data_IF_306390886351
#
_entry.id   IF_306390886351
#
_cell.length_a   1.000
_cell.length_b   1.000
_cell.length_c   1.000
_cell.angle_alpha   90.00
_cell.angle_beta   90.00
_cell.angle_gamma   90.00
#
_symmetry.space_group_name_H-M   'P 1'
#
loop_
_entity.id
_entity.type
_entity.pdbx_description
1 polymer ?
#
# COMPACT_ATOMS: atom_id res chain seq x y z
N UNK A 1 4.07 9.60 -21.94
CA UNK A 1 4.94 8.92 -20.57
C UNK A 1 3.39 8.30 -19.64
N UNK A 2 3.45 7.32 -19.35
CA UNK A 2 2.25 6.59 -18.35
C UNK A 2 2.37 7.30 -17.62
N UNK A 3 0.94 7.71 -17.06
CA UNK A 3 0.11 8.34 -16.51
C UNK A 3 -0.01 7.45 -14.73
N UNK A 4 0.37 8.44 -13.73
CA UNK A 4 0.39 7.72 -11.98
C UNK A 4 -1.21 8.22 -11.98
N UNK A 5 -1.68 7.15 -11.39
CA UNK A 5 -3.04 7.43 -10.18
C UNK A 5 -2.71 7.07 -9.21
N UNK A 6 -3.05 8.12 -8.10
CA UNK A 6 -3.37 7.66 -7.06
C UNK A 6 -4.83 8.60 -6.33
N UNK A 7 -5.28 7.37 -6.39
CA UNK A 7 -6.72 7.70 -5.44
C UNK A 7 -6.38 7.73 -4.05
N UNK A 8 -8.11 8.28 -3.51
CA UNK A 8 -7.85 8.91 -2.14
C UNK A 8 -8.26 7.23 -1.10
N UNK A 9 -7.78 6.57 -1.86
CA UNK A 9 -8.35 4.84 -0.97
C UNK A 9 -6.82 4.22 -0.89
N UNK A 10 -5.74 4.79 -1.81
CA UNK A 10 -4.29 4.51 -2.17
C UNK A 10 -3.90 5.27 -0.99
N UNK A 11 -3.94 6.49 -0.58
CA UNK A 11 -3.51 7.40 0.02
C UNK A 11 -4.02 6.82 1.78
N UNK A 12 -4.79 6.76 1.89
CA UNK A 12 -5.39 6.07 3.17
C UNK A 12 -4.67 4.77 3.60
N UNK A 13 -4.63 3.65 2.67
CA UNK A 13 -4.35 2.98 2.89
C UNK A 13 -2.40 3.00 3.09
N UNK A 14 -1.96 3.82 2.60
CA UNK A 14 -0.67 4.72 2.46
C UNK A 14 -0.28 4.34 4.15
N UNK A 15 -1.33 6.02 4.20
CA UNK A 15 -1.03 6.25 5.98
C UNK A 15 -1.21 5.56 6.91
N UNK A 16 -2.20 4.63 6.88
CA UNK A 16 -2.60 3.47 8.00
C UNK A 16 -1.35 2.75 7.94
N UNK A 17 -0.71 1.90 6.90
CA UNK A 17 0.70 1.52 7.12
C UNK A 17 1.59 2.24 7.59
N UNK A 18 2.09 3.37 7.45
CA UNK A 18 2.89 4.48 7.58
C UNK A 18 2.48 4.24 9.28
N UNK A 19 1.30 4.77 10.17
CA UNK A 19 0.97 4.61 10.97
C UNK A 19 1.02 3.40 11.84
N UNK A 20 1.17 2.30 11.33
CA UNK A 20 1.14 0.85 11.94
C UNK A 20 2.65 0.67 12.49
N UNK A 21 3.52 1.09 11.14
CA UNK A 21 4.78 1.10 11.27
C UNK A 21 5.31 1.92 12.39
N UNK A 22 4.91 3.53 12.29
CA UNK A 22 5.62 4.56 13.11
C UNK A 22 5.10 3.89 14.78
N UNK A 23 3.82 3.32 15.05
CA UNK A 23 3.65 2.56 16.52
C UNK A 23 4.76 1.45 16.81
N UNK A 24 4.77 0.75 15.79
CA UNK A 24 5.74 -0.25 15.45
C UNK A 24 7.19 0.07 16.54
N UNK A 25 7.45 1.11 15.55
CA UNK A 25 8.53 1.61 15.72
C UNK A 25 8.70 1.88 17.81
N UNK A 26 7.51 3.01 18.40
CA UNK A 26 7.48 3.89 19.19
C UNK A 26 7.40 2.11 19.97
N UNK A 27 6.72 1.55 19.78
CA UNK A 27 6.87 0.27 20.86
C UNK A 27 8.34 -0.16 20.94
N UNK A 28 9.12 -0.72 20.28
CA UNK A 28 10.08 -1.13 20.15
C UNK A 28 11.55 0.12 20.99
N UNK A 29 10.58 1.28 20.75
CA UNK A 29 11.93 1.62 22.24
C UNK A 29 11.17 2.07 23.19
N UNK A 30 10.04 1.69 23.80
CA UNK A 30 9.80 1.63 25.05
C UNK A 30 9.75 0.42 25.97
N UNK A 31 10.50 -0.15 26.86
CA UNK A 31 10.49 -1.18 27.35
C UNK A 31 9.15 -1.99 28.13
N UNK A 32 8.29 -1.08 28.44
CA UNK A 32 7.19 -1.36 28.82
C UNK A 32 6.05 -1.67 27.58
N UNK A 33 5.89 -0.71 26.78
CA UNK A 33 5.51 -1.78 25.29
C UNK A 33 5.89 -2.87 25.09
N UNK A 34 7.24 -2.96 24.37
CA UNK A 34 7.79 -4.72 24.67
C UNK A 34 7.17 -5.44 25.33
N UNK A 35 7.43 -4.87 26.79
CA UNK A 35 7.48 -6.54 27.61
C UNK A 35 5.59 -6.59 27.22
N UNK A 36 4.56 -5.85 26.69
CA UNK A 36 3.13 -6.60 26.44
C UNK A 36 2.88 -6.98 25.33
N UNK A 37 3.82 -6.27 24.30
CA UNK A 37 3.84 -7.05 22.41
C UNK A 37 4.57 -8.34 23.04
N UNK A 38 5.30 -8.83 23.82
CA UNK A 38 6.41 -9.62 23.85
C UNK A 38 5.01 -10.99 24.16
N UNK A 39 4.05 -10.80 24.74
CA UNK A 39 3.09 -11.51 25.33
C UNK A 39 2.52 -11.66 23.52
N UNK A 40 2.22 -11.12 22.68
CA UNK A 40 1.02 -11.23 21.67
C UNK A 40 2.33 -11.79 20.73
N UNK A 41 2.95 -11.48 20.77
CA UNK A 41 4.41 -12.30 19.67
C UNK A 41 4.30 -13.54 20.32
N UNK A 42 4.42 -14.62 21.21
CA UNK A 42 4.43 -15.68 21.74
C UNK A 42 2.88 -16.52 21.20
N UNK A 43 1.71 -15.79 20.64
CA UNK A 43 0.58 -16.21 20.64
C UNK A 43 0.25 -16.45 19.43
N UNK A 44 0.07 -17.86 18.44
CA UNK A 44 0.36 -18.35 17.39
C UNK A 44 -1.11 -17.88 16.59
N UNK A 45 -1.70 -18.08 17.21
CA UNK A 45 -3.09 -17.33 16.09
C UNK A 45 -2.98 -15.97 15.82
N UNK A 46 -2.62 -14.90 16.90
CA UNK A 46 -2.07 -13.54 16.76
C UNK A 46 -0.68 -13.26 16.09
N UNK A 47 -0.16 -14.06 15.64
CA UNK A 47 1.49 -14.42 14.49
C UNK A 47 0.88 -14.73 12.88
N UNK A 48 0.00 -15.70 12.92
CA UNK A 48 -0.61 -16.28 11.83
C UNK A 48 -1.40 -14.79 11.19
N UNK A 49 -2.01 -14.14 12.29
CA UNK A 49 -3.18 -13.21 12.12
C UNK A 49 -2.45 -11.98 11.06
N UNK A 50 -1.26 -11.84 11.67
CA UNK A 50 -0.03 -10.55 11.45
C UNK A 50 0.36 -10.81 10.30
N UNK A 51 0.97 -12.29 9.76
CA UNK A 51 1.37 -12.93 8.84
C UNK A 51 0.91 -12.65 7.46
N UNK A 52 -0.70 -12.78 7.87
CA UNK A 52 -1.28 -12.81 6.62
C UNK A 52 -2.18 -11.17 6.26
N UNK A 53 -1.79 -10.58 7.85
CA UNK A 53 -2.16 -8.91 7.40
C UNK A 53 -1.62 -8.00 6.62
N UNK A 54 0.45 -8.34 6.80
CA UNK A 54 0.99 -7.95 6.31
C UNK A 54 1.32 -8.34 4.66
N UNK A 55 1.24 -9.54 4.16
CA UNK A 55 0.84 -9.64 2.92
C UNK A 55 -0.40 -9.21 2.53
N UNK A 56 -1.48 -9.70 3.11
CA UNK A 56 -2.52 -8.34 2.18
C UNK A 56 -1.82 -7.02 2.18
N UNK A 57 -1.69 -6.19 3.48
CA UNK A 57 -1.22 -5.14 3.33
C UNK A 57 -0.07 -4.55 2.22
N UNK A 58 0.41 -5.30 1.86
CA UNK A 58 1.92 -5.51 0.97
C UNK A 58 1.05 -5.75 -0.49
N UNK A 59 0.27 -6.74 -0.60
CA UNK A 59 -0.32 -7.23 -1.80
C UNK A 59 -1.10 -5.53 -2.48
N UNK A 60 -1.96 -4.86 -1.54
CA UNK A 60 -2.86 -3.84 -1.41
C UNK A 60 -2.10 -2.65 -1.91
N UNK A 61 -0.87 -2.74 -1.22
CA UNK A 61 0.10 -1.39 -1.36
C UNK A 61 0.84 -1.37 -2.70
N UNK A 62 1.09 -2.61 -3.19
CA UNK A 62 1.79 -3.06 -4.63
C UNK A 62 0.07 -2.42 -5.65
N UNK A 63 -0.75 -2.84 -5.51
CA UNK A 63 -1.97 -2.80 -6.30
C UNK A 63 -2.12 -1.26 -6.37
N UNK A 64 -2.03 -0.39 -4.99
CA UNK A 64 -2.33 0.52 -5.18
C UNK A 64 -1.66 1.58 -6.25
N UNK A 65 -0.53 0.78 -6.97
CA UNK A 65 0.26 1.88 -7.73
C UNK A 65 -0.35 1.38 -9.29
N UNK A 66 -1.48 2.39 -9.92
CA UNK A 66 -1.97 2.59 -10.92
C UNK A 66 -1.11 3.05 -12.22
N UNK A 67 -0.63 1.99 -13.00
CA UNK A 67 0.25 2.29 -14.12
C UNK A 67 -0.82 2.30 -15.64
N UNK A 68 -1.83 3.43 -15.96
CA UNK A 68 -1.75 3.54 -17.12
C UNK A 68 -0.92 4.00 -18.26
N UNK A 69 -0.46 2.97 -19.25
CA UNK A 69 0.41 3.43 -20.42
C UNK A 69 -0.08 4.47 -21.21
N UNK A 70 -0.01 4.86 -22.18
CA UNK A 70 -0.22 5.67 -23.71
C UNK A 70 -0.79 4.56 -24.23
N UNK A 71 -1.97 4.89 -24.81
CA UNK A 71 -2.46 4.57 -26.02
C UNK A 71 -1.70 4.62 -27.19
N UNK A 72 -1.49 3.47 -28.31
CA UNK A 72 -1.41 4.20 -29.66
C UNK A 72 -2.99 5.01 -29.99
N UNK A 73 -2.71 6.00 -31.03
CA UNK A 73 -3.98 6.82 -31.94
C UNK A 73 -4.81 6.17 -32.48
N UNK A 74 -5.74 6.22 -32.41
CA UNK A 74 -6.72 5.39 -33.12
C UNK A 74 -6.30 5.74 -34.87
N UNK A 75 -6.84 4.37 -35.23
CA UNK A 75 -6.85 4.81 -36.85
C UNK A 75 -8.11 6.25 -37.15
N UNK A 76 -7.44 7.18 -37.76
CA UNK A 76 -7.73 8.04 -38.22
C UNK A 76 -8.17 9.36 -37.36
N UNK A 77 -7.77 9.06 -36.30
CA UNK A 77 -7.29 10.31 -35.12
C UNK A 77 -6.94 11.07 -35.62
N UNK A 78 -7.50 12.55 -35.22
CA UNK A 78 -6.86 14.17 -35.82
C UNK A 78 -5.63 14.13 -35.32
N UNK A 79 -4.49 14.82 -35.53
CA UNK A 79 -3.60 15.46 -35.48
C UNK A 79 -3.56 15.64 -34.24
N UNK A 80 -4.05 16.28 -33.43
CA UNK A 80 -4.54 17.34 -32.27
C UNK A 80 -5.37 16.50 -31.07
N UNK A 81 -5.61 15.15 -31.38
CA UNK A 81 -6.66 14.40 -30.68
C UNK A 81 -6.02 14.09 -29.20
N UNK A 82 -6.48 14.18 -28.02
CA UNK A 82 -5.67 14.39 -26.99
C UNK A 82 -4.97 12.90 -26.19
N UNK A 83 -4.10 12.51 -25.12
CA UNK A 83 -3.70 11.25 -25.25
C UNK A 83 -4.67 10.84 -24.26
N UNK A 84 -5.01 9.03 -24.89
CA UNK A 84 -5.29 8.54 -24.34
C UNK A 84 -4.70 7.13 -23.84
N UNK A 85 -5.41 6.78 -22.40
CA UNK A 85 -4.17 6.32 -21.60
C UNK A 85 -5.35 4.52 -21.50
N UNK A 86 -5.09 3.61 -21.42
CA UNK A 86 -5.23 2.19 -20.67
C UNK A 86 -5.86 2.51 -19.44
#
# INVERSE_FOLDING_TARGET
MPKFVFLWTDIALWLMVAGALAYVWHVRRSPNLRATWARVARDTPAMCSAVILVAFSVVGLLDSVHYRPLLPPAPGAAADAPPVYA
#
